data_IF_207381656981
#
_entry.id   IF_207381656981
#
_cell.length_a   1.000
_cell.length_b   1.000
_cell.length_c   1.000
_cell.angle_alpha   90.00
_cell.angle_beta   90.00
_cell.angle_gamma   90.00
#
_symmetry.space_group_name_H-M   'P 1'
#
loop_
_entity.id
_entity.type
_entity.pdbx_description
1 polymer ?
#
# COMPACT_ATOMS: atom_id res chain seq x y z
N UNK A 1 -14.06 -7.42 12.67
CA UNK A 1 -12.84 -7.57 11.90
C UNK A 1 -11.93 -8.62 12.18
N UNK A 2 -10.89 -8.01 12.57
CA UNK A 2 -9.76 -9.46 13.51
C UNK A 2 -10.14 -10.96 14.24
N UNK A 3 -11.33 -10.16 15.00
CA UNK A 3 -11.81 -11.03 15.89
C UNK A 3 -12.50 -12.79 14.92
N UNK A 4 -13.30 -11.75 14.18
CA UNK A 4 -13.67 -13.11 12.96
C UNK A 4 -13.00 -13.85 12.14
N UNK A 5 -11.78 -13.37 11.93
CA UNK A 5 -10.88 -14.26 11.24
C UNK A 5 -9.84 -15.07 12.39
N UNK A 6 -9.83 -15.24 13.72
CA UNK A 6 -8.58 -16.26 14.49
C UNK A 6 -9.51 -17.33 14.12
N UNK A 7 -10.20 -17.40 13.91
CA UNK A 7 -11.26 -18.81 13.69
C UNK A 7 -10.96 -19.19 12.73
N UNK A 8 -10.55 -18.50 11.53
CA UNK A 8 -10.67 -19.03 9.93
C UNK A 8 -9.22 -19.86 9.75
N UNK A 9 -9.29 -21.06 9.32
CA UNK A 9 -8.42 -22.05 8.43
C UNK A 9 -7.98 -21.70 7.13
N UNK A 10 -6.59 -20.57 6.90
CA UNK A 10 -6.22 -20.58 5.83
C UNK A 10 -5.80 -21.66 5.08
N UNK A 11 -5.96 -21.44 3.91
CA UNK A 11 -6.01 -22.85 2.92
C UNK A 11 -4.11 -23.08 3.15
N UNK A 12 -3.55 -24.33 2.90
CA UNK A 12 -2.13 -24.75 3.27
C UNK A 12 -1.38 -23.31 1.62
N UNK A 13 -0.09 -23.55 1.92
CA UNK A 13 0.52 -22.90 0.74
C UNK A 13 0.47 -24.24 -0.83
N UNK A 14 0.51 -23.15 -1.82
CA UNK A 14 0.53 -24.13 -3.01
C UNK A 14 2.01 -25.12 -3.03
N UNK A 15 1.72 -25.69 -3.59
CA UNK A 15 3.05 -26.79 -3.86
C UNK A 15 4.16 -26.16 -4.79
N UNK A 16 5.16 -26.15 -4.93
CA UNK A 16 6.23 -25.72 -5.35
C UNK A 16 6.41 -26.53 -7.03
N UNK A 17 5.79 -25.68 -8.02
CA UNK A 17 5.92 -26.24 -9.28
C UNK A 17 7.33 -26.42 -10.25
N UNK A 18 7.92 -27.41 -9.75
CA UNK A 18 9.27 -27.86 -10.28
C UNK A 18 9.78 -27.68 -12.00
N UNK A 19 8.82 -28.23 -12.76
CA UNK A 19 8.89 -28.15 -14.53
C UNK A 19 7.49 -27.39 -14.65
N UNK A 20 7.69 -26.72 -15.94
CA UNK A 20 6.19 -25.88 -16.78
C UNK A 20 6.75 -27.62 -18.37
N UNK A 21 5.70 -28.04 -18.59
CA UNK A 21 5.77 -27.87 -20.20
C UNK A 21 5.77 -26.71 -21.41
N UNK A 22 6.85 -26.60 -21.41
CA UNK A 22 6.70 -26.04 -22.43
C UNK A 22 6.42 -25.91 -24.05
N UNK A 23 6.36 -25.23 -25.09
CA UNK A 23 5.43 -25.80 -26.10
C UNK A 23 7.34 -25.66 -27.10
N UNK A 24 7.29 -26.72 -28.00
CA UNK A 24 8.35 -26.84 -28.42
C UNK A 24 8.99 -26.00 -29.55
N UNK A 25 7.66 -25.06 -30.22
CA UNK A 25 7.83 -24.00 -30.99
C UNK A 25 6.86 -22.90 -30.18
N UNK A 26 7.59 -22.02 -29.74
CA UNK A 26 7.10 -20.11 -29.40
C UNK A 26 6.35 -20.02 -30.47
N UNK A 27 5.60 -19.11 -30.58
CA UNK A 27 4.94 -18.23 -31.11
C UNK A 27 5.92 -16.82 -31.62
N UNK A 28 6.09 -16.23 -32.65
CA UNK A 28 6.70 -15.16 -32.90
C UNK A 28 6.22 -14.02 -32.00
N UNK A 29 7.10 -13.34 -31.38
CA UNK A 29 6.69 -12.15 -30.26
C UNK A 29 6.96 -11.33 -30.08
N UNK A 30 6.46 -9.84 -29.72
CA UNK A 30 7.12 -8.40 -29.74
C UNK A 30 8.05 -8.41 -28.74
N UNK A 31 9.13 -7.91 -28.64
CA UNK A 31 10.06 -7.24 -27.37
C UNK A 31 9.61 -6.57 -26.70
N UNK A 32 9.59 -6.75 -25.10
CA UNK A 32 9.24 -5.99 -24.23
C UNK A 32 9.30 -4.18 -24.12
N UNK A 33 10.24 -4.19 -24.98
CA UNK A 33 10.69 -2.33 -25.42
C UNK A 33 10.03 -2.30 -26.52
N UNK A 34 9.24 -3.10 -27.69
CA UNK A 34 8.36 -2.51 -29.03
C UNK A 34 6.91 -2.34 -28.04
N UNK A 35 6.51 -2.55 -26.97
CA UNK A 35 5.27 -2.49 -26.31
C UNK A 35 5.01 -0.59 -25.84
N UNK A 36 6.24 0.06 -25.89
CA UNK A 36 6.64 1.61 -25.69
C UNK A 36 6.07 1.98 -24.21
N UNK A 37 6.11 0.46 -23.41
CA UNK A 37 4.91 1.40 -21.97
C UNK A 37 5.24 2.16 -20.98
N UNK A 38 6.63 3.03 -21.37
CA UNK A 38 7.38 3.63 -20.75
C UNK A 38 6.87 5.36 -21.30
N UNK A 39 6.56 5.22 -22.09
CA UNK A 39 6.43 6.70 -22.85
C UNK A 39 5.33 7.57 -22.00
N UNK A 40 4.40 7.12 -21.04
CA UNK A 40 3.55 8.04 -20.51
C UNK A 40 4.10 8.23 -19.50
N UNK A 41 5.39 7.74 -18.68
CA UNK A 41 6.17 8.48 -17.32
C UNK A 41 7.02 9.97 -17.19
N UNK A 42 6.47 10.89 -16.82
CA UNK A 42 6.82 11.84 -16.57
C UNK A 42 8.30 11.69 -15.45
N UNK A 43 8.07 10.86 -14.56
CA UNK A 43 9.56 10.37 -13.87
C UNK A 43 10.36 9.48 -14.77
N UNK A 44 11.55 9.17 -14.98
CA UNK A 44 12.23 8.47 -15.62
C UNK A 44 12.46 6.80 -14.65
N UNK A 45 11.82 6.10 -15.59
CA UNK A 45 11.82 4.48 -15.71
C UNK A 45 12.81 3.90 -14.66
N UNK A 46 14.50 4.36 -15.18
CA UNK A 46 15.55 4.53 -14.89
C UNK A 46 15.62 4.84 -13.98
N UNK A 47 14.97 5.94 -12.82
CA UNK A 47 14.86 5.99 -11.41
C UNK A 47 14.36 5.66 -10.48
N UNK A 48 13.24 4.99 -11.13
CA UNK A 48 12.49 4.46 -10.14
C UNK A 48 13.09 3.50 -10.21
N UNK A 49 13.20 2.36 -11.00
CA UNK A 49 14.00 1.07 -11.11
C UNK A 49 15.06 0.32 -10.08
N UNK A 50 16.04 1.87 -9.77
CA UNK A 50 16.62 1.93 -8.76
C UNK A 50 15.88 1.44 -7.32
N UNK A 51 14.97 2.03 -6.67
CA UNK A 51 13.82 1.19 -5.55
C UNK A 51 13.14 0.48 -5.84
N UNK A 52 12.82 -0.35 -6.82
CA UNK A 52 12.07 -1.54 -6.98
C UNK A 52 12.95 -3.28 -6.91
N UNK A 53 12.38 -3.56 -6.19
CA UNK A 53 12.75 -4.67 -6.34
C UNK A 53 11.91 -6.21 -6.73
N UNK A 54 12.09 -6.63 -7.70
CA UNK A 54 11.39 -7.15 -8.95
C UNK A 54 11.85 -8.91 -8.73
N UNK A 55 10.39 -9.69 -8.78
CA UNK A 55 10.39 -11.47 -9.04
C UNK A 55 10.46 -11.67 -7.54
N UNK A 56 9.74 -13.17 -7.63
CA UNK A 56 9.84 -14.33 -6.06
C UNK A 56 10.73 -14.00 -5.40
N UNK A 57 11.66 -14.62 -5.89
CA UNK A 57 13.23 -14.89 -5.59
C UNK A 57 13.62 -13.62 -4.31
N UNK A 58 13.68 -12.51 -4.89
CA UNK A 58 13.78 -11.14 -3.92
C UNK A 58 12.86 -11.15 -3.01
N UNK A 59 11.77 -10.78 -3.44
CA UNK A 59 10.30 -10.83 -2.81
C UNK A 59 10.66 -12.17 -1.27
N UNK A 60 10.96 -13.41 -1.54
CA UNK A 60 11.02 -14.06 -0.55
C UNK A 60 12.36 -13.48 0.10
N UNK A 61 13.37 -13.13 0.22
CA UNK A 61 14.77 -12.42 0.27
C UNK A 61 14.49 -11.46 1.65
N UNK A 62 13.34 -10.77 1.16
CA UNK A 62 12.60 -9.70 1.61
C UNK A 62 12.03 -10.26 2.68
N UNK A 63 10.96 -11.05 2.44
CA UNK A 63 10.37 -11.74 3.51
C UNK A 63 10.84 -12.69 4.62
N UNK A 64 12.01 -13.02 4.31
CA UNK A 64 12.80 -14.07 5.15
C UNK A 64 13.75 -12.99 6.00
N UNK A 65 14.27 -12.06 5.66
CA UNK A 65 14.81 -10.48 6.20
C UNK A 65 14.21 -9.74 7.40
N UNK A 66 12.72 -9.73 6.84
CA UNK A 66 11.97 -8.94 7.71
C UNK A 66 12.04 -10.21 8.76
N UNK A 67 11.28 -11.62 8.71
CA UNK A 67 10.99 -12.26 9.89
C UNK A 67 12.28 -12.38 10.75
N UNK A 68 13.73 -12.68 10.24
CA UNK A 68 14.76 -12.68 10.69
C UNK A 68 15.14 -11.42 11.58
N UNK A 69 14.67 -10.50 11.60
CA UNK A 69 15.86 -8.99 11.67
C UNK A 69 14.22 -7.97 12.64
N UNK A 70 13.47 -7.87 11.93
CA UNK A 70 12.54 -6.81 12.27
C UNK A 70 11.09 -7.18 12.88
N UNK A 71 10.89 -8.04 12.53
CA UNK A 71 9.07 -9.01 12.88
C UNK A 71 9.05 -8.97 14.62
N UNK A 72 9.74 -8.90 15.17
CA UNK A 72 9.86 -9.00 16.97
C UNK A 72 9.22 -7.38 17.05
N UNK A 73 10.17 -6.32 16.83
CA UNK A 73 10.01 -5.20 17.16
C UNK A 73 9.15 -4.48 16.48
N UNK A 74 8.40 -5.02 15.47
CA UNK A 74 7.26 -4.74 14.24
C UNK A 74 6.26 -3.63 15.11
N UNK A 75 5.18 -3.96 15.80
CA UNK A 75 4.62 -3.78 16.45
C UNK A 75 5.09 -2.08 17.12
N UNK A 76 6.12 -2.29 17.76
CA UNK A 76 6.76 -0.81 18.24
C UNK A 76 6.82 0.29 17.52
N UNK A 77 7.72 -0.18 16.45
CA UNK A 77 8.37 0.10 15.32
C UNK A 77 7.87 0.86 13.75
N UNK A 78 7.03 -0.46 13.87
CA UNK A 78 6.19 0.08 12.04
C UNK A 78 5.73 1.69 12.34
N UNK A 79 5.66 2.54 13.44
CA UNK A 79 5.07 3.71 12.66
C UNK A 79 6.24 4.55 12.72
N UNK A 80 7.83 4.25 12.87
CA UNK A 80 8.88 5.35 12.94
C UNK A 80 9.39 5.64 11.71
N UNK A 81 9.13 7.15 11.55
CA UNK A 81 9.50 7.70 10.10
C UNK A 81 11.13 7.35 9.61
N UNK A 82 11.83 7.62 10.54
CA UNK A 82 13.52 7.34 10.63
C UNK A 82 14.17 6.33 10.64
N UNK A 83 12.79 4.99 10.88
CA UNK A 83 14.17 3.61 10.90
C UNK A 83 13.03 2.77 9.95
N UNK A 84 13.64 1.70 8.98
CA UNK A 84 13.23 1.08 8.13
C UNK A 84 12.87 -0.16 8.72
N UNK A 85 11.19 -0.17 9.59
CA UNK A 85 10.92 -1.83 10.32
C UNK A 85 9.73 -2.50 9.78
N UNK A 86 9.16 -1.96 8.46
CA UNK A 86 8.44 -2.12 7.39
C UNK A 86 9.12 -3.61 6.77
N UNK A 87 7.73 -4.27 6.30
CA UNK A 87 8.25 -5.50 5.41
C UNK A 87 9.17 -4.96 4.01
N UNK A 88 8.41 -3.87 3.37
CA UNK A 88 8.69 -3.97 2.00
C UNK A 88 8.59 -4.16 0.80
N UNK A 89 7.37 -5.39 1.49
CA UNK A 89 6.48 -6.23 0.37
C UNK A 89 5.71 -5.82 -0.50
N UNK A 90 5.01 -4.95 0.25
CA UNK A 90 3.87 -4.09 -0.73
C UNK A 90 3.71 -4.03 -2.20
N UNK A 91 5.26 -3.70 -3.22
CA UNK A 91 5.33 -3.37 -4.37
C UNK A 91 5.18 -5.23 -4.77
N UNK A 92 5.69 -5.65 -3.99
CA UNK A 92 5.71 -7.74 -4.42
C UNK A 92 4.42 -8.27 -4.21
N UNK A 93 3.58 -7.88 -3.31
CA UNK A 93 2.11 -8.12 -3.08
C UNK A 93 1.11 -7.57 -4.33
N UNK A 94 1.45 -6.01 -5.28
CA UNK A 94 0.45 -5.73 -6.22
C UNK A 94 0.94 -6.31 -7.09
N UNK A 95 1.99 -6.77 -7.28
CA UNK A 95 2.25 -7.62 -8.98
C UNK A 95 2.43 -9.39 -8.65
N UNK A 96 1.85 -9.79 -7.54
CA UNK A 96 1.86 -11.17 -7.30
C UNK A 96 3.18 -11.98 -7.14
N UNK A 97 4.32 -11.30 -6.89
CA UNK A 97 5.49 -11.74 -6.51
C UNK A 97 5.77 -12.57 -5.66
N UNK A 98 4.60 -12.44 -4.72
CA UNK A 98 4.65 -12.85 -3.70
C UNK A 98 2.98 -13.13 -2.96
N UNK A 99 2.90 -14.17 -2.39
CA UNK A 99 0.88 -14.17 -1.76
C UNK A 99 0.96 -13.29 -0.41
N UNK A 100 -0.12 -13.15 0.19
CA UNK A 100 -0.47 -12.61 1.33
C UNK A 100 -0.46 -13.69 1.99
N UNK A 101 -0.88 -15.10 1.36
CA UNK A 101 -1.09 -16.41 1.92
C UNK A 101 0.24 -16.61 2.63
N UNK A 102 1.05 -16.50 1.92
CA UNK A 102 2.83 -16.75 1.95
C UNK A 102 3.25 -16.05 3.11
N UNK A 103 2.96 -14.71 3.35
CA UNK A 103 3.29 -13.71 4.19
C UNK A 103 2.64 -14.14 5.76
N UNK A 104 1.44 -14.65 5.78
CA UNK A 104 0.36 -15.07 6.87
C UNK A 104 1.35 -16.28 7.40
N UNK A 105 1.61 -17.70 7.06
CA UNK A 105 2.15 -18.18 7.15
C UNK A 105 4.08 -18.22 7.70
N UNK A 106 4.44 -17.14 6.88
CA UNK A 106 5.46 -16.92 7.67
C UNK A 106 5.73 -16.05 9.46
N UNK A 107 4.34 -15.14 9.43
CA UNK A 107 4.16 -14.48 10.80
C UNK A 107 3.14 -15.28 11.50
N UNK A 108 2.65 -16.82 11.07
CA UNK A 108 2.08 -17.50 11.98
C UNK A 108 3.41 -18.22 12.30
N UNK A 109 4.49 -18.59 11.95
CA UNK A 109 5.58 -19.57 12.52
C UNK A 109 6.16 -18.58 13.31
N UNK A 110 5.91 -17.18 13.02
CA UNK A 110 6.90 -16.37 14.10
C UNK A 110 6.24 -16.12 15.45
N UNK A 111 4.68 -16.21 15.11
CA UNK A 111 3.98 -16.06 16.63
C UNK A 111 4.05 -17.10 17.56
N UNK A 112 4.43 -18.76 16.85
CA UNK A 112 4.60 -19.80 17.51
C UNK A 112 6.10 -19.72 18.08
N UNK A 113 6.85 -18.51 17.55
CA UNK A 113 7.86 -18.44 18.18
C UNK A 113 8.70 -17.60 19.28
N UNK A 114 6.91 -16.78 19.25
CA UNK A 114 7.24 -15.90 20.51
C UNK A 114 7.20 -14.68 20.20
N UNK A 115 7.19 -14.57 18.46
CA UNK A 115 8.07 -12.74 17.84
C UNK A 115 6.70 -11.81 18.79
N UNK A 116 6.73 -10.97 18.89
CA UNK A 116 5.60 -9.88 19.69
C UNK A 116 5.01 -9.24 18.56
N UNK A 117 5.67 -8.90 17.61
CA UNK A 117 4.83 -8.09 16.29
C UNK A 117 4.28 -9.20 15.43
N UNK A 118 4.93 -10.44 15.28
CA UNK A 118 4.29 -11.11 14.75
C UNK A 118 2.47 -11.24 14.05
N UNK A 119 1.43 -10.94 15.05
CA UNK A 119 0.13 -10.71 15.28
C UNK A 119 -0.57 -9.33 14.37
N UNK A 120 0.57 -8.51 14.94
CA UNK A 120 0.59 -7.32 14.60
C UNK A 120 0.43 -6.70 12.85
N UNK A 121 1.54 -7.72 12.32
CA UNK A 121 2.20 -8.21 11.22
C UNK A 121 0.50 -8.80 10.26
N UNK A 122 0.31 -10.07 11.11
CA UNK A 122 -0.92 -10.60 10.59
C UNK A 122 -2.18 -9.38 10.39
N UNK A 123 -2.58 -8.66 11.15
CA UNK A 123 -3.07 -7.58 11.21
C UNK A 123 -3.38 -6.79 10.14
N UNK A 124 -2.22 -6.38 9.56
CA UNK A 124 -1.65 -5.68 8.67
C UNK A 124 -2.01 -6.20 6.97
N UNK A 125 -1.77 -7.58 7.18
CA UNK A 125 -2.52 -8.39 5.53
C UNK A 125 -4.21 -8.63 6.10
N UNK A 126 -4.46 -8.71 7.01
CA UNK A 126 -6.03 -8.89 7.05
C UNK A 126 -6.60 -7.26 6.31
N UNK A 127 -6.14 -5.67 6.76
CA UNK A 127 -6.40 -4.99 6.35
C UNK A 127 -6.33 -4.81 4.98
N UNK A 128 -5.22 -5.28 4.37
CA UNK A 128 -5.59 -5.32 2.95
C UNK A 128 -6.69 -6.10 1.90
N UNK A 129 -6.71 -7.63 2.72
CA UNK A 129 -7.95 -8.38 2.57
C UNK A 129 -9.37 -7.75 2.36
N UNK A 130 -9.54 -6.54 3.46
CA UNK A 130 -10.44 -6.25 4.11
C UNK A 130 -10.54 -5.05 3.09
N UNK A 131 -9.99 -4.30 2.03
CA UNK A 131 -9.87 -3.40 1.13
C UNK A 131 -10.59 -4.37 -0.01
N UNK A 132 -10.10 -5.20 -0.34
CA UNK A 132 -10.11 -6.06 -1.86
C UNK A 132 -11.76 -6.73 -1.07
N UNK A 133 -12.33 -7.00 0.08
CA UNK A 133 -13.64 -7.34 0.11
C UNK A 133 -13.98 -6.20 0.41
N UNK A 134 -14.37 -4.74 0.75
CA UNK A 134 -14.84 -3.54 0.14
C UNK A 134 -14.69 -3.42 -1.42
N UNK A 135 -13.64 -3.40 -2.18
CA UNK A 135 -14.07 -3.32 -3.27
C UNK A 135 -14.48 -3.88 -4.14
N UNK A 136 -14.71 -4.96 -3.78
CA UNK A 136 -15.49 -6.13 -4.87
C UNK A 136 -16.87 -6.30 -4.15
N UNK A 137 -17.86 -5.72 -2.92
CA UNK A 137 -18.76 -5.25 -2.60
C UNK A 137 -19.77 -3.95 -2.91
N UNK A 138 -18.86 -3.05 -3.24
CA UNK A 138 -18.87 -1.64 -3.36
C UNK A 138 -17.58 -1.07 -4.47
N UNK A 139 -17.76 -1.43 -6.11
CA UNK A 139 -17.03 -1.30 -6.66
C UNK A 139 -16.98 0.08 -7.13
N UNK A 140 -17.94 0.96 -6.74
CA UNK A 140 -17.96 2.49 -6.74
C UNK A 140 -16.81 2.93 -5.71
N UNK A 141 -16.59 2.36 -5.03
CA UNK A 141 -15.42 3.09 -3.85
C UNK A 141 -14.23 3.54 -4.10
N UNK A 142 -13.54 3.53 -5.51
CA UNK A 142 -12.80 4.25 -6.49
C UNK A 142 -13.28 5.34 -6.94
N UNK A 143 -14.38 6.25 -6.47
CA UNK A 143 -14.86 7.41 -7.22
C UNK A 143 -15.98 7.93 -6.40
N UNK A 144 -17.06 6.76 -5.92
CA UNK A 144 -17.58 7.86 -4.55
C UNK A 144 -17.13 8.16 -3.15
N UNK A 145 -18.15 8.90 -2.66
CA UNK A 145 -17.94 8.55 -1.12
C UNK A 145 -18.85 7.68 -0.70
N UNK A 146 -18.08 6.49 -0.02
CA UNK A 146 -18.63 5.74 1.01
C UNK A 146 -20.48 6.42 1.73
N UNK A 147 -19.73 7.58 2.61
CA UNK A 147 -20.66 7.59 3.32
C UNK A 147 -21.11 9.08 2.05
N UNK A 148 -22.62 9.03 1.60
CA UNK A 148 -23.07 10.01 0.25
C UNK A 148 -23.59 11.34 1.37
N UNK A 149 -23.52 11.22 2.47
CA UNK A 149 -23.97 12.82 3.18
C UNK A 149 -22.54 13.69 2.45
N UNK A 150 -21.21 12.93 2.48
CA UNK A 150 -19.99 13.83 2.28
C UNK A 150 -19.78 14.29 0.61
N UNK A 151 -21.21 14.10 -0.23
CA UNK A 151 -21.27 14.51 -1.64
C UNK A 151 -21.26 16.33 -1.49
N UNK A 152 -22.24 16.63 -0.23
CA UNK A 152 -22.61 17.96 -0.38
C UNK A 152 -21.17 18.88 0.74
N UNK A 153 -20.58 18.14 0.83
CA UNK A 153 -19.12 18.63 1.49
C UNK A 153 -18.60 19.97 0.15
N UNK A 154 -18.06 20.97 0.20
CA UNK A 154 -17.51 21.56 -0.73
C UNK A 154 -16.46 21.19 -0.84
N UNK A 155 -15.79 20.41 -1.59
CA UNK A 155 -14.40 20.26 -1.58
C UNK A 155 -14.05 21.50 -2.84
N UNK A 156 -12.54 21.35 -2.44
CA UNK A 156 -11.72 22.64 -3.64
C UNK A 156 -10.97 21.76 -4.77
N UNK A 157 -11.14 21.67 -6.18
CA UNK A 157 -11.18 21.37 -7.08
C UNK A 157 -9.62 21.18 -7.28
N UNK A 158 -8.74 20.66 -8.31
CA UNK A 158 -7.55 20.92 -8.62
C UNK A 158 -7.30 22.08 -9.08
N UNK A 159 -6.29 22.53 -8.04
CA UNK A 159 -5.93 23.90 -8.25
C UNK A 159 -4.41 24.12 -7.84
N UNK A 160 -3.86 25.68 -7.57
CA UNK A 160 -2.22 25.69 -7.14
C UNK A 160 -1.70 25.22 -6.09
N UNK A 161 -3.00 24.99 -5.23
CA UNK A 161 -2.05 24.45 -3.72
C UNK A 161 -1.95 23.04 -3.62
N UNK A 162 -2.75 22.07 -4.73
CA UNK A 162 -2.95 20.82 -5.31
C UNK A 162 -1.61 20.34 -5.58
N UNK A 163 -0.89 21.26 -6.46
CA UNK A 163 0.07 21.18 -7.45
C UNK A 163 1.55 21.72 -6.47
N UNK A 164 1.31 22.88 -5.35
CA UNK A 164 2.47 22.61 -4.84
C UNK A 164 2.65 21.67 -3.57
N UNK A 165 1.14 20.87 -3.24
CA UNK A 165 1.19 19.55 -2.82
C UNK A 165 2.20 18.64 -3.11
N UNK A 166 1.90 18.48 -4.47
CA UNK A 166 2.21 17.11 -5.26
C UNK A 166 4.04 17.19 -5.94
N UNK A 167 4.35 18.85 -6.08
CA UNK A 167 5.46 19.03 -6.22
C UNK A 167 6.36 19.15 -4.41
N UNK A 168 5.86 19.23 -3.43
CA UNK A 168 6.48 19.05 -2.15
C UNK A 168 6.54 20.23 -1.93
N UNK A 169 5.93 21.13 -2.26
CA UNK A 169 6.36 22.89 -1.87
C UNK A 169 5.48 23.28 -1.02
N UNK A 170 4.87 23.13 0.33
CA UNK A 170 3.44 23.21 0.40
C UNK A 170 4.35 24.27 1.46
N UNK A 171 5.04 24.16 2.24
CA UNK A 171 6.16 24.86 3.17
C UNK A 171 6.15 24.11 4.29
N UNK A 172 5.68 23.34 4.25
CA UNK A 172 5.58 22.08 5.40
C UNK A 172 6.71 20.77 5.34
N UNK A 173 7.51 20.85 6.37
CA UNK A 173 8.71 20.42 5.72
C UNK A 173 8.61 18.59 5.51
N UNK A 174 7.77 18.05 6.29
CA UNK A 174 7.78 16.61 6.36
C UNK A 174 6.66 16.12 5.34
N UNK A 175 5.77 16.91 4.98
CA UNK A 175 4.92 16.88 4.20
C UNK A 175 5.39 17.23 2.35
N UNK A 176 6.52 18.14 2.55
CA UNK A 176 7.29 18.42 1.28
C UNK A 176 8.53 17.19 1.32
N UNK A 177 8.89 16.45 2.13
CA UNK A 177 9.52 15.72 2.20
C UNK A 177 9.62 14.45 1.61
N UNK A 178 7.66 13.90 2.31
CA UNK A 178 7.22 12.80 1.93
C UNK A 178 6.97 12.85 0.39
N UNK A 179 6.39 14.48 -0.03
CA UNK A 179 5.64 14.50 -1.60
C UNK A 179 7.43 13.78 -2.50
N UNK A 180 7.88 14.68 -1.84
CA UNK A 180 9.57 14.05 -2.73
C UNK A 180 9.95 12.84 -2.80
N UNK A 181 9.88 12.21 -1.92
CA UNK A 181 10.37 10.86 -1.97
C UNK A 181 9.66 10.04 -2.57
N UNK A 182 8.01 10.10 -2.34
CA UNK A 182 7.42 9.63 -3.51
C UNK A 182 7.63 9.72 -5.12
N UNK A 183 7.91 11.11 -5.00
CA UNK A 183 8.55 11.47 -6.48
C UNK A 183 9.45 10.68 -7.34
N UNK A 184 10.30 10.46 -6.26
CA UNK A 184 11.47 10.22 -6.84
C UNK A 184 11.69 8.67 -6.40
N UNK A 185 11.10 7.91 -5.95
CA UNK A 185 11.47 6.32 -5.26
C UNK A 185 10.33 5.54 -5.97
N UNK A 186 9.20 6.69 -6.22
CA UNK A 186 7.94 5.73 -5.94
C UNK A 186 6.96 4.99 -4.73
N UNK A 187 8.11 5.28 -3.59
CA UNK A 187 8.17 4.78 -2.36
C UNK A 187 7.14 5.98 -1.33
N UNK A 188 6.42 5.52 -0.79
CA UNK A 188 6.32 6.49 0.76
C UNK A 188 5.73 5.25 1.67
N UNK A 189 6.62 5.84 2.97
CA UNK A 189 6.20 5.32 4.16
C UNK A 189 4.66 5.25 4.83
N UNK A 190 3.65 4.41 5.49
CA UNK A 190 2.47 4.02 5.29
C UNK A 190 2.14 5.77 6.62
N UNK A 191 2.69 5.81 7.80
CA UNK A 191 2.47 7.40 8.15
C UNK A 191 2.48 8.40 7.35
N UNK A 192 3.50 8.29 6.91
CA UNK A 192 3.83 9.51 5.84
C UNK A 192 2.36 9.91 4.66
N UNK A 193 2.13 8.77 4.35
CA UNK A 193 0.67 8.63 3.39
C UNK A 193 -0.57 9.22 3.96
N UNK A 194 -0.53 8.86 5.14
CA UNK A 194 -1.76 9.58 6.21
C UNK A 194 -1.23 10.94 6.72
N UNK A 195 -0.48 11.26 6.25
CA UNK A 195 -0.20 13.02 6.93
C UNK A 195 -0.29 13.93 5.44
N UNK A 196 0.21 12.88 4.43
CA UNK A 196 0.13 13.86 2.85
C UNK A 196 -1.14 14.22 2.63
N UNK A 197 -2.05 13.07 3.30
CA UNK A 197 -3.27 12.78 2.58
C UNK A 197 -4.37 13.75 3.79
N UNK A 198 -4.04 13.85 4.86
CA UNK A 198 -4.68 14.73 5.74
C UNK A 198 -4.38 15.97 5.83
N UNK A 199 -3.76 16.66 5.38
CA UNK A 199 -2.97 17.88 4.89
C UNK A 199 -3.62 17.96 3.30
N UNK A 200 -3.97 17.28 2.55
CA UNK A 200 -4.41 17.25 1.31
C UNK A 200 -6.16 17.87 1.72
N UNK A 201 -6.29 16.83 2.15
CA UNK A 201 -8.24 16.96 2.39
C UNK A 201 -8.73 17.93 4.04
N UNK A 202 -7.54 18.13 4.88
CA UNK A 202 -8.13 18.84 6.16
C UNK A 202 -7.93 19.73 6.47
N UNK A 203 -6.49 20.20 5.99
CA UNK A 203 -5.17 21.63 5.98
C UNK A 203 -6.35 22.56 4.84
N UNK A 204 -6.27 21.75 3.58
CA UNK A 204 -5.87 21.96 1.95
C UNK A 204 -7.51 22.21 1.37
N UNK A 205 -8.06 21.23 2.06
CA UNK A 205 -10.23 21.11 1.91
C UNK A 205 -10.29 20.66 0.61
N UNK A 206 -9.03 20.14 -0.27
CA UNK A 206 -8.96 19.45 -1.78
C UNK A 206 -9.58 18.32 -1.87
N UNK A 207 -10.48 17.82 -2.99
CA UNK A 207 -11.25 16.28 -2.75
C UNK A 207 -10.25 15.83 -2.73
N UNK A 208 -10.31 14.15 -2.19
CA UNK A 208 -9.37 13.48 -2.15
C UNK A 208 -9.09 12.15 -3.42
N UNK A 209 -9.99 12.85 -4.16
CA UNK A 209 -10.01 11.88 -5.63
C UNK A 209 -8.56 12.65 -6.47
N UNK A 210 -8.37 13.84 -5.67
CA UNK A 210 -7.14 14.31 -6.62
C UNK A 210 -5.86 13.56 -6.20
N UNK A 211 -5.70 13.39 -4.69
CA UNK A 211 -4.57 13.00 -4.28
C UNK A 211 -4.61 11.72 -4.22
N UNK A 212 -5.62 10.47 -4.81
CA UNK A 212 -5.78 8.99 -5.15
C UNK A 212 -5.20 9.00 -6.29
N UNK A 213 -5.44 9.48 -7.04
CA UNK A 213 -5.16 9.64 -8.48
C UNK A 213 -3.93 9.71 -8.68
N UNK A 214 -2.83 10.66 -7.85
CA UNK A 214 -1.46 11.56 -7.98
C UNK A 214 -0.96 10.14 -7.13
N UNK A 215 -1.50 9.46 -6.53
CA UNK A 215 -1.21 7.90 -5.85
C UNK A 215 -1.11 7.02 -6.49
N UNK A 216 -2.21 6.88 -7.82
CA UNK A 216 -2.05 5.97 -8.46
C UNK A 216 -1.13 6.04 -9.96
N UNK A 217 -0.98 7.02 -10.09
CA UNK A 217 0.10 7.91 -10.75
C UNK A 217 1.61 7.49 -10.31
N UNK A 218 1.89 7.35 -9.12
CA UNK A 218 2.95 7.84 -8.66
C UNK A 218 3.90 6.47 -7.88
N UNK A 219 2.85 5.70 -7.15
CA UNK A 219 3.14 4.57 -5.79
C UNK A 219 3.36 3.44 -7.24
N UNK A 220 4.56 3.13 -6.79
CA UNK A 220 4.94 1.29 -7.49
C UNK A 220 4.56 0.31 -6.54
N UNK A 221 3.67 0.58 -5.37
CA UNK A 221 2.96 -0.52 -4.61
C UNK A 221 1.47 -0.14 -4.61
N UNK A 222 0.95 0.72 -5.74
CA UNK A 222 -0.53 1.31 -5.99
C UNK A 222 -1.45 -0.19 -6.03
N UNK A 223 -2.03 0.01 -5.41
CA UNK A 223 -3.49 -0.99 -5.61
C UNK A 223 -4.71 -0.08 -5.36
N UNK A 224 -4.90 -0.44 -5.97
CA UNK A 224 -7.00 0.14 -6.18
C UNK A 224 -7.76 0.59 -5.21
N UNK A 225 -7.83 -1.03 -4.25
CA UNK A 225 -8.58 -1.56 -3.30
C UNK A 225 -8.20 -0.45 -1.92
N UNK A 226 -6.85 -0.71 -1.80
CA UNK A 226 -5.88 -0.20 -0.59
C UNK A 226 -6.05 1.60 -0.82
N UNK A 227 -5.72 1.86 -2.19
CA UNK A 227 -5.93 3.62 -1.94
C UNK A 227 -7.02 3.93 -1.85
N UNK A 228 -8.63 3.36 -3.01
CA UNK A 228 -9.26 3.95 -2.59
C UNK A 228 -10.00 3.77 -1.05
N UNK A 229 -9.56 2.76 -0.17
CA UNK A 229 -10.32 2.98 0.98
C UNK A 229 -9.37 3.59 2.50
N UNK A 230 -8.06 3.94 2.11
CA UNK A 230 -6.96 4.81 2.30
C UNK A 230 -6.90 6.12 2.60
N UNK A 231 -7.84 6.69 0.87
CA UNK A 231 -7.81 8.06 1.10
C UNK A 231 -9.43 7.91 1.71
N UNK A 232 -10.67 7.42 1.35
CA UNK A 232 -11.72 7.54 2.29
C UNK A 232 -11.12 7.91 3.45
N UNK A 233 -10.90 7.22 3.84
CA UNK A 233 -10.49 7.17 5.13
C UNK A 233 -9.88 7.94 6.05
N UNK A 234 -8.67 8.25 5.13
CA UNK A 234 -8.06 10.07 5.89
C UNK A 234 -9.46 10.94 5.71
N UNK A 235 -9.80 11.15 4.40
CA UNK A 235 -10.82 12.28 4.14
C UNK A 235 -11.90 12.22 5.10
N UNK A 236 -11.99 11.07 6.04
CA UNK A 236 -13.77 10.84 6.85
C UNK A 236 -14.84 10.30 5.96
N UNK A 237 -14.63 10.15 4.18
CA UNK A 237 -15.76 10.16 3.73
C UNK A 237 -15.69 8.34 3.61
N UNK A 238 -15.27 7.60 3.96
CA UNK A 238 -14.85 6.01 4.06
C UNK A 238 -15.84 5.52 5.36
N UNK A 239 -16.13 4.08 4.90
CA UNK A 239 -16.52 3.11 6.39
C UNK A 239 -16.56 3.14 7.37
N UNK A 240 -15.25 3.38 7.68
CA UNK A 240 -14.29 3.76 8.75
C UNK A 240 -14.74 5.15 9.51
N UNK A 241 -14.89 5.22 10.16
CA UNK A 241 -14.32 6.75 10.86
C UNK A 241 -12.58 6.80 11.35
N UNK A 242 -12.21 8.00 10.85
CA UNK A 242 -10.97 8.78 11.26
C UNK A 242 -11.06 9.18 12.51
N UNK A 243 -11.39 8.80 13.69
CA UNK A 243 -11.21 9.69 14.86
C UNK A 243 -9.71 9.58 15.57
N UNK A 244 -9.19 10.58 16.34
CA UNK A 244 -8.16 10.57 17.37
C UNK A 244 -8.14 9.44 18.04
N UNK A 245 -9.18 8.55 18.27
CA UNK A 245 -9.14 7.76 19.23
C UNK A 245 -9.21 6.08 18.55
N UNK A 246 -9.36 6.02 17.39
CA UNK A 246 -9.07 5.54 16.66
C UNK A 246 -7.50 4.94 16.33
N UNK A 247 -6.50 5.40 15.95
CA UNK A 247 -5.78 5.74 16.58
C UNK A 247 -4.63 4.27 17.77
N UNK A 248 -5.91 4.75 19.10
CA UNK A 248 -5.64 4.24 20.39
C UNK A 248 -6.23 3.03 20.31
N UNK A 249 -7.20 3.00 19.54
CA UNK A 249 -8.14 1.41 19.97
C UNK A 249 -7.21 0.16 19.33
N UNK A 250 -6.20 0.47 18.33
CA UNK A 250 -5.41 -0.27 17.82
C UNK A 250 -4.53 -1.17 18.77
N UNK A 251 -4.19 -0.86 19.54
CA UNK A 251 -3.17 -1.09 21.06
C UNK A 251 -3.95 -1.69 22.03
N UNK A 252 -5.01 -1.83 22.05
CA UNK A 252 -6.33 -2.16 22.87
C UNK A 252 -6.84 -3.96 22.70
#
# INVERSE_FOLDING_TARGET
MWRSLQDITVDPEVKEVTSLNTPEKWPKSLNLVDLSLFKGMNRGAQIVEKFTTIGERKALAKLNNFVGKKINDYKDKRNNLDEDFCSGLSENLTYGEISARRMWFAAENSKQLGMRGAEHFQKEIAWREFAYHLAYHTPQIETDNWRSEWNAFPWKGDCEDAEKWRQGQTGEPLIDAAMRELYITGKMHNRARMLVASYLTKHLLIDWRIGKEWFEETLIDWDPASNAMGWQWVAGSGCLLYTSDAADEEDS
#
